data_IF_697982340544
#
_entry.id   IF_697982340544
#
_cell.length_a   1.000
_cell.length_b   1.000
_cell.length_c   1.000
_cell.angle_alpha   90.00
_cell.angle_beta   90.00
_cell.angle_gamma   90.00
#
_symmetry.space_group_name_H-M   'P 1'
#
loop_
_entity.id
_entity.type
_entity.pdbx_description
1 polymer ?
#
# COMPACT_ATOMS: atom_id res chain seq x y z
N UNK A 1 -5.96 10.71 14.04
CA UNK A 1 -5.73 9.46 13.69
C UNK A 1 -4.86 9.42 12.41
N UNK A 2 -3.85 7.70 12.70
CA UNK A 2 -2.48 7.92 12.12
C UNK A 2 -3.05 6.80 10.82
N UNK A 3 -2.50 7.21 9.26
CA UNK A 3 -2.09 6.31 8.15
C UNK A 3 -1.18 6.19 7.97
N UNK A 4 -0.59 4.69 7.70
CA UNK A 4 0.52 4.16 6.55
C UNK A 4 0.01 4.04 5.65
N UNK A 5 0.39 4.86 4.29
CA UNK A 5 -0.23 4.35 2.91
C UNK A 5 0.73 3.55 2.62
N UNK A 6 0.50 2.55 1.43
CA UNK A 6 1.58 1.83 1.01
C UNK A 6 1.25 1.43 -0.33
N UNK A 7 2.02 1.19 -1.16
CA UNK A 7 2.14 0.43 -2.67
C UNK A 7 1.77 -0.71 -2.58
N UNK A 8 0.34 -0.64 -2.82
CA UNK A 8 0.00 -2.11 -3.05
C UNK A 8 0.71 -3.26 -4.13
N UNK A 9 1.72 -2.65 -5.44
CA UNK A 9 1.83 -3.71 -6.03
C UNK A 9 3.10 -4.21 -5.73
N UNK A 10 4.14 -2.80 -4.94
CA UNK A 10 5.12 -3.39 -4.71
C UNK A 10 5.45 -4.41 -3.18
N UNK A 11 4.18 -4.15 -2.21
CA UNK A 11 3.87 -5.20 -1.35
C UNK A 11 3.16 -6.81 -1.41
N UNK A 12 2.00 -6.33 -2.51
CA UNK A 12 1.57 -7.97 -3.35
C UNK A 12 2.20 -8.53 -4.57
N UNK A 13 3.18 -8.00 -4.95
CA UNK A 13 3.59 -8.72 -6.05
C UNK A 13 5.22 -8.25 -6.34
N UNK A 14 6.03 -8.22 -4.85
CA UNK A 14 7.79 -8.20 -5.44
C UNK A 14 8.28 -8.93 -6.11
N UNK A 15 9.28 -8.32 -6.30
CA UNK A 15 10.11 -9.12 -7.49
C UNK A 15 11.01 -10.43 -6.24
N UNK A 16 10.56 -10.38 -4.40
CA UNK A 16 11.56 -11.62 -4.21
C UNK A 16 10.09 -12.57 -4.24
N UNK A 17 8.88 -11.93 -4.04
CA UNK A 17 7.89 -13.19 -3.83
C UNK A 17 7.65 -13.62 -5.34
N UNK A 18 7.69 -13.28 -6.60
CA UNK A 18 7.85 -13.84 -8.10
C UNK A 18 8.38 -14.86 -8.33
N UNK A 19 9.65 -14.61 -7.49
CA UNK A 19 10.94 -14.76 -7.74
C UNK A 19 10.77 -16.58 -7.24
N UNK A 20 10.37 -16.40 -6.02
CA UNK A 20 10.19 -17.55 -5.40
C UNK A 20 8.35 -18.41 -5.33
N UNK A 21 8.08 -17.63 -6.24
CA UNK A 21 6.91 -18.42 -6.49
C UNK A 21 6.50 -18.75 -8.06
N UNK A 22 7.17 -19.78 -9.04
CA UNK A 22 7.23 -19.73 -10.26
C UNK A 22 6.21 -19.83 -10.77
N UNK A 23 5.13 -20.62 -10.60
CA UNK A 23 3.64 -20.92 -10.98
C UNK A 23 2.89 -19.63 -11.03
N UNK A 24 3.19 -18.72 -10.14
CA UNK A 24 2.58 -17.09 -9.51
C UNK A 24 3.00 -16.02 -10.58
N UNK A 25 4.44 -16.32 -10.90
CA UNK A 25 5.06 -15.41 -11.59
C UNK A 25 4.71 -15.62 -13.09
N UNK A 26 4.55 -17.03 -13.63
CA UNK A 26 4.30 -17.10 -15.12
C UNK A 26 2.79 -17.03 -15.30
N UNK A 27 1.54 -16.63 -14.26
CA UNK A 27 0.05 -16.67 -14.33
C UNK A 27 0.47 -14.95 -14.37
N UNK A 28 1.45 -14.14 -13.58
CA UNK A 28 1.43 -12.61 -13.70
C UNK A 28 2.15 -12.00 -14.71
N UNK A 29 3.12 -12.75 -15.38
CA UNK A 29 3.93 -12.44 -16.82
C UNK A 29 2.88 -12.35 -17.90
N UNK A 30 1.61 -13.48 -17.80
CA UNK A 30 0.77 -13.78 -19.04
C UNK A 30 -0.45 -13.07 -18.73
N UNK A 31 -0.48 -11.91 -17.55
CA UNK A 31 -1.23 -11.29 -17.38
C UNK A 31 -1.34 -11.00 -19.04
N UNK A 32 -2.53 -10.15 -19.41
CA UNK A 32 -2.87 -9.08 -20.40
C UNK A 32 -2.54 -7.39 -19.68
N UNK A 33 -1.83 -6.66 -20.06
CA UNK A 33 -1.60 -5.09 -19.52
C UNK A 33 -3.01 -4.42 -19.52
N UNK A 34 -4.09 -5.25 -20.04
CA UNK A 34 -5.71 -4.15 -20.08
C UNK A 34 -6.75 -4.94 -18.83
N UNK A 35 -6.07 -6.09 -18.04
CA UNK A 35 -6.98 -6.62 -16.97
C UNK A 35 -7.47 -5.61 -15.93
N UNK A 36 -8.25 -5.99 -15.66
CA UNK A 36 -9.00 -5.47 -14.79
C UNK A 36 -8.05 -5.81 -12.87
N UNK A 37 -8.05 -4.79 -12.28
CA UNK A 37 -7.48 -5.51 -10.65
C UNK A 37 -8.18 -6.93 -9.92
N UNK A 38 -9.40 -6.49 -10.21
CA UNK A 38 -10.26 -7.85 -9.47
C UNK A 38 -9.78 -8.76 -10.08
N UNK A 39 -9.61 -8.95 -11.65
CA UNK A 39 -9.12 -10.45 -12.50
C UNK A 39 -7.69 -10.94 -11.85
N UNK A 40 -7.02 -10.00 -11.68
CA UNK A 40 -5.39 -10.01 -11.48
C UNK A 40 -5.69 -10.39 -9.86
N UNK A 41 -5.89 -10.19 -8.71
CA UNK A 41 -6.18 -10.31 -7.85
C UNK A 41 -6.86 -12.24 -7.33
N UNK A 42 -7.73 -12.07 -8.36
CA UNK A 42 -8.48 -13.50 -8.71
C UNK A 42 -7.68 -14.72 -8.97
N UNK A 43 -6.60 -13.94 -9.77
CA UNK A 43 -5.93 -15.24 -10.74
C UNK A 43 -4.72 -15.57 -10.97
N UNK A 44 -4.12 -14.38 -9.48
CA UNK A 44 -2.57 -14.02 -9.39
C UNK A 44 -2.81 -14.09 -8.02
N UNK A 45 -2.15 -15.48 -7.09
CA UNK A 45 -2.47 -15.26 -5.64
C UNK A 45 -1.37 -13.72 -5.45
N UNK A 46 -1.80 -12.76 -4.54
CA UNK A 46 -1.25 -12.21 -3.96
C UNK A 46 -0.41 -12.46 -2.46
N UNK A 47 0.77 -11.62 -2.12
CA UNK A 47 1.72 -12.24 -1.37
C UNK A 47 0.61 -12.01 0.11
N UNK A 48 -0.07 -12.64 0.35
CA UNK A 48 -0.70 -12.51 1.79
C UNK A 48 0.37 -12.58 2.81
N UNK A 49 1.49 -13.16 2.97
CA UNK A 49 2.38 -12.78 4.29
C UNK A 49 2.86 -11.71 4.41
N UNK A 50 3.02 -11.48 3.51
CA UNK A 50 3.54 -9.99 3.52
C UNK A 50 2.64 -9.04 4.20
N UNK A 51 1.54 -8.82 3.28
CA UNK A 51 0.45 -7.94 3.93
C UNK A 51 0.10 -8.20 5.23
N UNK A 52 0.20 -9.67 5.81
CA UNK A 52 -0.35 -10.05 6.83
C UNK A 52 0.39 -9.48 7.87
N UNK A 53 1.95 -9.22 7.45
CA UNK A 53 3.02 -8.64 8.54
C UNK A 53 2.94 -7.52 8.27
N UNK A 54 2.84 -6.56 7.20
CA UNK A 54 2.74 -5.40 7.21
C UNK A 54 1.47 -4.63 8.53
N UNK A 55 0.34 -5.35 8.01
CA UNK A 55 -0.76 -5.26 9.06
C UNK A 55 -0.39 -5.30 10.46
N UNK A 56 0.12 -6.87 10.89
CA UNK A 56 0.53 -6.51 12.15
C UNK A 56 1.33 -5.54 12.57
N UNK A 57 2.19 -5.01 11.86
CA UNK A 57 3.25 -3.67 11.93
C UNK A 57 2.59 -2.26 12.22
N UNK A 58 1.61 -1.98 11.03
CA UNK A 58 0.38 -0.67 11.83
C UNK A 58 -0.33 -0.99 12.77
N UNK A 59 -0.89 -2.49 12.78
CA UNK A 59 -1.43 -2.58 14.67
C UNK A 59 -1.00 -2.41 15.52
N UNK A 60 0.78 -2.80 15.86
CA UNK A 60 1.49 -2.58 16.71
C UNK A 60 1.84 -0.88 16.56
N UNK A 61 2.05 0.07 15.92
CA UNK A 61 2.14 1.05 15.65
C UNK A 61 0.76 2.04 15.95
N UNK A 62 -0.23 1.43 15.73
CA UNK A 62 -1.61 1.94 16.33
C UNK A 62 -2.04 2.84 15.00
N UNK A 63 -1.80 2.29 13.80
CA UNK A 63 -1.46 2.66 12.56
C UNK A 63 -2.62 2.36 11.60
N UNK A 64 -3.55 2.84 10.88
CA UNK A 64 -4.76 2.40 10.10
C UNK A 64 -3.65 2.17 8.61
N UNK A 65 -4.04 1.13 7.56
CA UNK A 65 -3.91 0.82 6.30
C UNK A 65 -4.80 1.23 5.32
N UNK A 66 -3.97 2.06 4.00
CA UNK A 66 -3.98 2.68 3.13
C UNK A 66 -3.77 2.13 2.04
N UNK A 67 -4.55 1.95 0.88
CA UNK A 67 -3.69 1.76 -0.78
C UNK A 67 -3.24 3.33 -1.40
N UNK A 68 -2.23 3.64 -1.92
CA UNK A 68 -1.75 4.34 -2.58
C UNK A 68 -2.52 4.08 -3.44
N UNK A 69 -2.83 5.24 -4.63
CA UNK A 69 -2.67 5.11 -5.90
C UNK A 69 -4.64 4.78 -6.33
N UNK A 70 -4.71 4.40 -7.81
CA UNK A 70 -6.28 3.89 -7.99
C UNK A 70 -6.77 2.41 -8.37
N UNK A 71 -6.05 1.57 -8.68
CA UNK A 71 -5.81 0.38 -8.88
C UNK A 71 -6.44 -0.53 -7.99
N UNK A 72 -5.49 -0.84 -6.91
CA UNK A 72 -6.43 -1.57 -5.75
C UNK A 72 -6.73 -0.53 -4.71
N UNK A 73 -8.37 -1.00 -4.80
CA UNK A 73 -8.91 -0.19 -4.12
C UNK A 73 -9.28 -0.70 -2.80
N UNK A 74 -9.77 0.23 -1.43
CA UNK A 74 -10.37 -0.71 0.03
C UNK A 74 -10.86 -2.13 -0.45
N UNK A 75 -12.16 -1.68 -1.59
CA UNK A 75 -12.84 -2.48 -1.36
C UNK A 75 -12.34 -3.95 -2.22
N UNK A 76 -11.26 -3.85 -3.10
CA UNK A 76 -10.53 -5.03 -3.60
C UNK A 76 -9.98 -5.68 -2.77
N UNK A 77 -9.07 -5.10 -1.98
CA UNK A 77 -8.31 -5.17 -1.02
C UNK A 77 -9.15 -6.53 0.19
N UNK A 78 -10.38 -5.69 0.44
CA UNK A 78 -10.80 -6.41 1.45
C UNK A 78 -11.65 -7.60 0.54
N UNK A 79 -12.40 -7.82 -0.36
CA UNK A 79 -12.93 -8.70 -1.18
C UNK A 79 -11.77 -9.79 -1.36
N UNK A 80 -10.67 -9.74 -1.87
CA UNK A 80 -9.83 -10.58 -1.99
C UNK A 80 -9.07 -11.39 -0.70
N UNK A 81 -9.70 -10.85 0.71
CA UNK A 81 -8.82 -11.19 1.67
C UNK A 81 -7.53 -10.96 2.03
N UNK A 82 -6.99 -9.68 1.59
CA UNK A 82 -5.96 -9.37 1.56
C UNK A 82 -5.71 -8.64 2.82
N UNK A 83 -6.51 -7.56 3.06
CA UNK A 83 -6.97 -7.14 4.51
C UNK A 83 -8.05 -7.00 5.39
N UNK A 84 -8.54 -6.95 6.28
CA UNK A 84 -9.77 -6.59 6.94
C UNK A 84 -10.05 -5.43 7.06
N UNK A 85 -11.15 -4.95 6.94
CA UNK A 85 -12.19 -3.75 7.12
C UNK A 85 -11.29 -3.06 8.51
N UNK A 86 -11.34 -3.51 9.39
CA UNK A 86 -10.55 -2.69 10.52
C UNK A 86 -8.98 -2.22 10.87
N UNK A 87 -8.77 -2.90 9.92
CA UNK A 87 -7.16 -2.88 9.17
C UNK A 87 -7.08 -1.26 8.25
N UNK A 88 -8.10 -1.05 7.70
CA UNK A 88 -8.04 0.02 6.74
C UNK A 88 -8.27 1.15 6.86
N UNK A 89 -7.64 2.46 6.58
CA UNK A 89 -8.40 3.26 6.90
C UNK A 89 -9.37 3.62 6.44
N UNK A 90 -10.70 4.69 6.36
CA UNK A 90 -11.78 4.89 5.76
C UNK A 90 -11.65 5.29 4.49
N UNK A 91 -12.63 5.10 3.23
CA UNK A 91 -12.51 5.39 2.44
C UNK A 91 -13.23 6.98 2.39
N UNK A 92 -12.53 7.94 1.44
CA UNK A 92 -12.55 9.07 1.33
C UNK A 92 -13.26 9.40 -0.59
N UNK A 93 -14.04 10.06 -0.85
CA UNK A 93 -14.58 10.58 -2.12
C UNK A 93 -13.94 12.05 -2.51
N UNK A 94 -13.00 11.49 -3.06
CA UNK A 94 -11.93 12.72 -3.48
C UNK A 94 -12.19 13.71 -5.25
N UNK A 95 -13.27 12.89 -6.02
CA UNK A 95 -14.06 13.28 -7.12
C UNK A 95 -14.16 14.77 -6.75
N UNK A 96 -14.79 15.27 -5.79
CA UNK A 96 -15.03 16.73 -6.17
C UNK A 96 -13.82 17.59 -5.06
N UNK A 97 -12.93 16.90 -4.72
CA UNK A 97 -11.84 17.49 -3.79
C UNK A 97 -10.71 17.67 -4.62
N UNK A 98 -10.42 17.32 -5.91
CA UNK A 98 -8.98 16.93 -6.48
C UNK A 98 -9.65 17.71 -8.08
N UNK A 99 -8.44 18.38 -8.60
CA UNK A 99 -8.66 18.07 -9.97
C UNK A 99 -9.00 17.61 -11.01
N UNK A 100 -9.69 17.80 -11.90
CA UNK A 100 -10.36 16.70 -13.08
C UNK A 100 -9.50 16.14 -13.63
N UNK A 101 -9.35 14.65 -13.46
CA UNK A 101 -8.22 13.63 -14.10
C UNK A 101 -6.69 13.99 -13.53
N UNK A 102 -7.00 14.39 -12.01
CA UNK A 102 -6.05 14.04 -11.26
C UNK A 102 -5.60 12.80 -10.91
N UNK A 103 -4.67 11.47 -11.14
CA UNK A 103 -4.17 10.47 -10.86
C UNK A 103 -3.71 10.58 -10.16
N UNK A 104 -3.00 11.51 -9.77
CA UNK A 104 -1.55 11.39 -8.89
C UNK A 104 -1.23 11.00 -7.43
N UNK A 105 -0.75 9.87 -7.36
CA UNK A 105 -1.05 8.89 -6.08
C UNK A 105 -0.82 9.56 -4.76
N UNK A 106 0.21 10.45 -5.29
CA UNK A 106 0.79 11.24 -3.53
C UNK A 106 0.03 12.25 -3.44
N UNK A 107 -0.33 13.03 -4.55
CA UNK A 107 -1.44 14.19 -4.49
C UNK A 107 -2.74 13.71 -4.09
N UNK A 108 -3.34 12.62 -4.05
CA UNK A 108 -4.50 12.08 -3.92
C UNK A 108 -4.68 11.51 -2.62
N UNK A 109 -3.75 11.09 -2.04
CA UNK A 109 -2.83 10.73 -0.48
C UNK A 109 -3.38 12.18 0.60
N UNK A 110 -2.03 13.16 0.09
CA UNK A 110 -2.21 14.20 0.85
C UNK A 110 -3.70 14.81 0.86
N UNK A 111 -4.34 14.50 -0.17
CA UNK A 111 -5.56 15.47 -0.17
C UNK A 111 -6.75 14.39 0.89
N UNK A 112 -6.42 12.96 0.69
CA UNK A 112 -6.76 12.01 1.86
C UNK A 112 -6.65 12.13 3.23
N UNK A 113 -5.66 12.50 3.15
CA UNK A 113 -5.08 12.39 4.40
C UNK A 113 -5.53 14.06 5.37
N UNK A 114 -5.48 15.24 4.63
CA UNK A 114 -6.02 16.10 5.34
C UNK A 114 -7.63 16.36 5.21
N UNK A 115 -8.37 15.25 4.38
CA UNK A 115 -9.99 15.44 4.51
C UNK A 115 -9.78 14.63 5.94
N UNK A 116 -9.27 13.74 6.39
CA UNK A 116 -9.48 12.71 7.56
C UNK A 116 -9.13 13.06 8.92
N UNK A 117 -8.53 14.24 8.54
CA UNK A 117 -7.15 15.04 9.72
C UNK A 117 -6.07 14.22 10.16
N UNK A 118 -5.90 13.20 9.34
CA UNK A 118 -4.92 12.23 9.73
C UNK A 118 -3.83 12.75 9.77
N UNK A 119 -2.50 12.06 11.17
CA UNK A 119 -1.37 11.61 10.21
C UNK A 119 -0.81 10.56 9.33
N UNK A 120 -0.20 11.23 8.72
CA UNK A 120 0.46 9.97 7.37
C UNK A 120 1.65 9.67 7.24
N UNK A 121 2.01 8.33 7.04
CA UNK A 121 3.05 8.05 6.91
C UNK A 121 3.21 7.23 5.04
N UNK A 122 4.43 6.83 4.93
CA UNK A 122 4.09 6.49 3.67
C UNK A 122 5.44 5.46 3.85
N UNK A 123 5.14 3.73 2.88
CA UNK A 123 6.13 3.15 3.15
C UNK A 123 6.12 2.43 1.88
N UNK A 124 7.32 1.25 1.42
CA UNK A 124 7.44 0.62 0.06
C UNK A 124 7.66 1.91 -0.90
N UNK A 125 7.87 1.46 -2.44
CA UNK A 125 8.38 2.26 -3.57
C UNK A 125 7.56 3.40 -3.46
N UNK A 126 6.97 3.66 -2.97
CA UNK A 126 6.12 5.04 -3.07
C UNK A 126 6.58 5.88 -2.21
N UNK A 127 7.46 5.22 -1.06
CA UNK A 127 8.65 6.07 -0.38
C UNK A 127 9.47 7.30 -1.00
N UNK A 128 10.16 6.33 -1.97
CA UNK A 128 11.00 7.19 -2.81
C UNK A 128 10.91 8.55 -3.70
N UNK A 129 9.88 8.93 -3.64
CA UNK A 129 9.03 10.04 -4.19
C UNK A 129 9.53 11.42 -3.39
N UNK A 130 10.44 12.06 -4.10
CA UNK A 130 11.29 13.39 -3.89
C UNK A 130 10.15 14.45 -3.55
N UNK A 131 8.95 14.64 -3.30
CA UNK A 131 8.39 14.83 -2.84
C UNK A 131 7.97 14.81 -0.94
N UNK A 132 8.38 13.40 -0.74
CA UNK A 132 8.19 13.12 0.50
C UNK A 132 9.53 13.32 1.23
N UNK A 133 10.62 14.22 0.67
CA UNK A 133 11.80 14.50 0.99
C UNK A 133 11.75 15.88 1.83
N UNK A 134 10.65 16.33 1.41
CA UNK A 134 10.29 17.83 2.27
C UNK A 134 9.36 17.42 3.83
N UNK A 135 9.86 15.75 3.75
CA UNK A 135 8.89 15.24 5.43
C UNK A 135 9.69 14.67 5.85
N UNK A 136 10.91 15.13 6.83
CA UNK A 136 11.25 13.94 7.00
C UNK A 136 10.71 13.12 8.25
N UNK A 137 10.77 11.70 8.37
CA UNK A 137 10.34 10.71 9.25
C UNK A 137 8.95 10.46 8.70
N UNK A 138 8.45 10.90 7.82
CA UNK A 138 7.20 10.27 7.24
C UNK A 138 7.68 9.37 6.64
N UNK A 139 8.43 9.02 5.70
CA UNK A 139 8.50 7.99 4.68
C UNK A 139 9.71 6.83 5.40
N UNK A 140 9.19 5.67 4.87
CA UNK A 140 10.02 4.36 5.46
C UNK A 140 10.06 3.66 3.59
N UNK A 141 11.44 3.82 3.05
CA UNK A 141 12.41 3.18 2.14
C UNK A 141 12.03 1.95 2.60
N UNK A 142 11.57 0.85 1.73
CA UNK A 142 11.98 -0.74 1.35
C UNK A 142 13.03 -1.03 0.67
N UNK A 143 14.03 -2.17 1.26
CA UNK A 143 15.72 -2.32 -0.26
C UNK A 143 14.03 -2.72 -1.64
N UNK A 144 14.93 -2.85 -2.49
CA UNK A 144 14.56 -2.77 -3.63
C UNK A 144 14.20 -4.44 -3.68
N UNK A 145 12.71 -4.34 -4.34
CA UNK A 145 12.22 -5.62 -4.52
C UNK A 145 12.17 -7.14 -3.57
N UNK A 146 12.20 -6.10 -1.98
CA UNK A 146 11.62 -6.58 -0.90
C UNK A 146 10.30 -6.39 -0.65
N UNK A 147 8.74 -7.44 -0.55
CA UNK A 147 7.88 -6.48 -0.24
C UNK A 147 7.91 -6.05 1.64
N UNK A 148 8.28 -6.50 1.96
CA UNK A 148 7.89 -5.87 3.85
C UNK A 148 9.48 -6.90 4.66
N UNK A 149 10.25 -6.02 4.41
CA UNK A 149 11.83 -6.31 5.31
C UNK A 149 11.53 -5.72 6.56
N UNK A 150 12.26 -6.79 7.88
CA UNK A 150 12.11 -6.70 8.96
C UNK A 150 12.91 -5.13 9.74
N UNK A 151 13.58 -4.47 8.66
CA UNK A 151 13.43 -3.16 8.86
C UNK A 151 12.46 -2.45 9.10
N UNK A 152 12.06 -2.61 7.78
CA UNK A 152 10.39 -1.58 7.15
C UNK A 152 9.97 -1.85 8.21
N UNK A 153 9.32 -2.93 9.30
CA UNK A 153 8.13 -3.50 10.08
C UNK A 153 8.93 -2.56 11.09
N UNK A 154 10.21 -2.58 11.26
CA UNK A 154 11.10 -2.02 13.08
C UNK A 154 10.86 -0.20 12.37
N UNK A 155 10.63 0.24 11.38
CA UNK A 155 11.04 1.63 11.40
C UNK A 155 9.19 2.28 11.25
N UNK A 156 8.10 1.23 11.14
CA UNK A 156 7.15 1.58 11.31
C UNK A 156 6.41 1.59 12.64
N UNK A 157 6.76 0.36 13.49
CA UNK A 157 6.45 0.11 14.90
C UNK A 157 7.44 1.30 15.71
N UNK A 158 8.56 1.72 15.71
CA UNK A 158 8.81 3.27 15.83
C UNK A 158 8.41 3.87 15.86
N UNK A 159 7.02 4.37 14.79
CA UNK A 159 5.90 5.64 14.89
C UNK A 159 5.20 5.24 15.96
N UNK A 160 4.78 4.30 16.65
CA UNK A 160 3.92 4.70 17.60
C UNK A 160 4.54 5.85 19.01
N UNK A 161 5.72 5.68 18.71
CA UNK A 161 6.79 6.93 20.28
C UNK A 161 5.79 8.23 19.37
N UNK A 162 5.58 8.70 18.32
CA UNK A 162 5.30 10.11 17.46
C UNK A 162 3.88 10.42 17.95
#
# INVERSE_FOLDING_TARGET
MKILYFDSFSILYSANYLNCHDAVRERFENQKPFRSTDILLSSVEPDKESAKKLAQAAREANLLLYPIGTRFTRELLIKHNVFSDAQLAPFVDLTWRMRPDDRDPIRRMFKHASVLDAQWFVCGEAACDERLKSFPNRYFESEWGEAVSDELVSKIIATAAY
#
